data_IF_858464931713
#
_entry.id   IF_858464931713
#
_cell.length_a   1.000
_cell.length_b   1.000
_cell.length_c   1.000
_cell.angle_alpha   90.00
_cell.angle_beta   90.00
_cell.angle_gamma   90.00
#
_symmetry.space_group_name_H-M   'P 1'
#
loop_
_entity.id
_entity.type
_entity.pdbx_description
1 polymer ?
2 branched ?
3 water ?
#
# COMPACT_ATOMS: atom_id res chain seq x y z
N UNK A 1 -13.51 15.74 -1.41
CA UNK A 1 -13.61 15.63 -2.87
C UNK A 1 -12.26 15.32 -3.52
N UNK A 2 -11.44 14.48 -2.84
CA UNK A 2 -10.14 14.12 -3.39
C UNK A 2 -10.30 13.50 -4.78
N UNK A 3 -11.07 12.42 -4.86
CA UNK A 3 -11.18 11.70 -6.13
C UNK A 3 -11.95 12.52 -7.15
N UNK A 4 -12.91 13.36 -6.72
CA UNK A 4 -13.59 14.20 -7.70
C UNK A 4 -12.62 15.23 -8.27
N UNK A 5 -11.75 15.77 -7.44
CA UNK A 5 -10.77 16.78 -7.87
C UNK A 5 -9.67 16.19 -8.72
N UNK A 6 -9.01 15.13 -8.23
CA UNK A 6 -7.86 14.57 -8.91
C UNK A 6 -8.20 13.53 -9.97
N UNK A 7 -9.30 12.84 -9.76
CA UNK A 7 -9.82 11.87 -10.69
C UNK A 7 -8.86 10.78 -11.08
N UNK A 8 -8.76 10.57 -12.39
CA UNK A 8 -7.93 9.51 -12.95
C UNK A 8 -6.45 9.73 -12.72
N UNK A 9 -5.80 8.78 -12.08
CA UNK A 9 -4.39 8.93 -11.78
C UNK A 9 -3.63 8.24 -12.90
N UNK A 10 -2.42 8.71 -13.12
CA UNK A 10 -1.56 8.03 -14.10
C UNK A 10 -0.10 8.33 -13.75
N UNK A 11 0.78 7.69 -14.52
CA UNK A 11 2.22 7.91 -14.39
C UNK A 11 2.73 8.74 -15.56
N UNK A 12 3.43 9.82 -15.25
CA UNK A 12 3.96 10.69 -16.29
C UNK A 12 5.41 11.01 -15.90
N UNK A 13 6.33 10.55 -16.73
CA UNK A 13 7.77 10.75 -16.46
C UNK A 13 8.21 10.29 -15.08
N UNK A 14 7.73 9.11 -14.70
CA UNK A 14 7.99 8.49 -13.44
C UNK A 14 7.31 9.09 -12.24
N UNK A 15 6.34 9.97 -12.39
CA UNK A 15 5.68 10.59 -11.27
C UNK A 15 4.17 10.31 -11.28
N UNK A 16 3.58 10.20 -10.09
CA UNK A 16 2.14 10.03 -10.01
C UNK A 16 1.52 11.41 -10.27
N UNK A 17 0.65 11.46 -11.27
CA UNK A 17 -0.09 12.69 -11.57
C UNK A 17 -1.61 12.51 -11.69
N UNK A 18 -2.36 13.61 -11.48
CA UNK A 18 -3.81 13.54 -11.57
C UNK A 18 -4.19 13.64 -13.05
N UNK A 19 -5.49 13.69 -13.34
CA UNK A 19 -6.02 13.80 -14.68
C UNK A 19 -5.74 15.14 -15.37
N UNK A 20 -5.28 16.18 -14.73
CA UNK A 20 -4.90 17.41 -15.41
C UNK A 20 -3.37 17.45 -15.48
N UNK A 21 -2.70 16.35 -15.16
CA UNK A 21 -1.26 16.26 -15.21
C UNK A 21 -0.47 16.86 -14.05
N UNK A 22 -1.09 17.24 -12.94
CA UNK A 22 -0.29 17.78 -11.85
C UNK A 22 0.17 16.63 -10.94
N UNK A 23 1.34 16.76 -10.35
CA UNK A 23 1.77 15.77 -9.36
C UNK A 23 0.78 15.74 -8.20
N UNK A 24 0.54 14.55 -7.69
CA UNK A 24 -0.27 14.36 -6.50
C UNK A 24 0.47 13.39 -5.59
N UNK A 25 0.23 13.53 -4.30
CA UNK A 25 0.87 12.63 -3.33
C UNK A 25 -0.24 12.07 -2.43
N UNK A 26 -0.34 10.74 -2.38
CA UNK A 26 -1.38 10.15 -1.50
C UNK A 26 -0.72 9.81 -0.16
N UNK A 27 -1.44 9.99 0.95
CA UNK A 27 -0.94 9.64 2.27
C UNK A 27 -2.10 8.97 3.01
N UNK A 28 -1.92 7.76 3.55
CA UNK A 28 -3.08 7.16 4.25
C UNK A 28 -2.54 6.01 5.12
N UNK A 29 -3.52 5.15 5.45
CA UNK A 29 -3.25 4.04 6.33
C UNK A 29 -3.50 2.69 5.66
N UNK A 30 -2.75 1.68 6.09
CA UNK A 30 -3.07 0.34 5.65
C UNK A 30 -3.80 -0.36 6.84
N UNK A 31 -4.70 -1.26 6.53
CA UNK A 31 -5.26 -2.16 7.56
C UNK A 31 -4.12 -3.13 7.93
N UNK A 32 -4.33 -3.92 8.98
CA UNK A 32 -3.40 -5.00 9.32
C UNK A 32 -4.04 -6.15 8.53
N UNK A 33 -3.74 -7.41 8.75
CA UNK A 33 -4.38 -8.49 7.99
C UNK A 33 -5.90 -8.48 8.18
N UNK A 34 -6.62 -8.54 7.05
CA UNK A 34 -8.08 -8.58 7.17
C UNK A 34 -8.63 -9.86 7.81
N UNK A 35 -7.93 -10.97 7.89
CA UNK A 35 -8.39 -12.18 8.55
C UNK A 35 -8.29 -12.03 10.06
N UNK A 36 -7.54 -11.04 10.56
CA UNK A 36 -7.31 -10.88 11.97
C UNK A 36 -7.95 -9.62 12.55
N UNK A 37 -7.78 -8.49 11.84
CA UNK A 37 -8.24 -7.19 12.31
C UNK A 37 -9.19 -6.46 11.37
N UNK A 38 -10.07 -7.19 10.72
CA UNK A 38 -11.04 -6.70 9.75
C UNK A 38 -12.11 -5.79 10.32
N UNK A 39 -12.32 -5.88 11.65
CA UNK A 39 -13.31 -5.01 12.30
C UNK A 39 -12.94 -3.54 12.18
N UNK A 40 -11.65 -3.17 12.01
CA UNK A 40 -11.26 -1.78 11.89
C UNK A 40 -11.42 -1.20 10.49
N UNK A 41 -11.93 -2.00 9.56
CA UNK A 41 -12.09 -1.64 8.16
C UNK A 41 -13.59 -1.59 7.83
N UNK A 42 -14.10 -0.37 7.86
CA UNK A 42 -15.51 -0.11 7.64
C UNK A 42 -15.66 1.35 7.24
N UNK A 43 -16.85 1.66 6.73
CA UNK A 43 -17.14 3.02 6.31
C UNK A 43 -16.93 4.05 7.41
N UNK A 44 -17.43 3.82 8.60
CA UNK A 44 -17.25 4.80 9.68
C UNK A 44 -15.80 5.03 10.06
N UNK A 45 -14.97 4.00 10.23
CA UNK A 45 -13.58 4.27 10.62
C UNK A 45 -12.85 4.97 9.46
N UNK A 46 -13.18 4.58 8.21
CA UNK A 46 -12.51 5.19 7.06
C UNK A 46 -12.87 6.65 6.90
N UNK A 47 -14.13 6.96 7.22
CA UNK A 47 -14.59 8.34 7.23
C UNK A 47 -13.92 9.14 8.37
N UNK A 48 -13.73 8.56 9.53
CA UNK A 48 -13.02 9.22 10.62
C UNK A 48 -11.57 9.49 10.15
N UNK A 49 -10.92 8.52 9.50
CA UNK A 49 -9.55 8.71 9.06
C UNK A 49 -9.50 9.85 8.05
N UNK A 50 -10.48 9.84 7.14
CA UNK A 50 -10.54 10.90 6.14
C UNK A 50 -10.79 12.27 6.76
N UNK A 51 -11.76 12.40 7.67
CA UNK A 51 -12.06 13.72 8.23
C UNK A 51 -11.13 14.19 9.34
N UNK A 52 -10.73 13.34 10.27
CA UNK A 52 -9.87 13.75 11.39
C UNK A 52 -8.39 13.65 11.07
N UNK A 53 -7.93 12.64 10.34
CA UNK A 53 -6.53 12.47 10.04
C UNK A 53 -6.18 13.15 8.71
N UNK A 54 -7.14 13.29 7.80
CA UNK A 54 -6.94 13.84 6.47
C UNK A 54 -6.46 12.80 5.45
N UNK A 55 -6.66 11.49 5.66
CA UNK A 55 -6.16 10.50 4.70
C UNK A 55 -6.84 10.72 3.34
N UNK A 56 -6.15 10.37 2.26
CA UNK A 56 -6.71 10.40 0.93
C UNK A 56 -6.51 9.04 0.22
N UNK A 57 -6.06 8.03 0.92
CA UNK A 57 -5.95 6.66 0.39
C UNK A 57 -6.08 5.66 1.54
N UNK A 58 -6.61 4.46 1.28
CA UNK A 58 -6.72 3.46 2.34
C UNK A 58 -6.27 2.15 1.72
N UNK A 59 -5.44 1.39 2.40
CA UNK A 59 -4.97 0.14 1.79
C UNK A 59 -5.59 -1.06 2.50
N UNK A 60 -6.23 -1.94 1.74
CA UNK A 60 -6.82 -3.15 2.36
C UNK A 60 -5.84 -4.30 2.20
N UNK A 61 -5.18 -4.70 3.26
CA UNK A 61 -4.18 -5.74 3.23
C UNK A 61 -4.81 -7.12 3.34
N UNK A 62 -5.06 -7.74 2.19
CA UNK A 62 -5.64 -9.08 2.19
C UNK A 62 -4.56 -10.14 2.12
N UNK A 63 -4.09 -10.61 3.29
CA UNK A 63 -3.11 -11.69 3.31
C UNK A 63 -3.68 -12.85 2.46
N UNK A 64 -2.79 -13.54 1.77
CA UNK A 64 -3.16 -14.73 1.01
C UNK A 64 -2.96 -15.96 1.89
N UNK A 65 -1.81 -16.12 2.54
CA UNK A 65 -1.58 -17.24 3.45
C UNK A 65 -1.86 -16.81 4.88
N UNK A 66 -1.29 -17.42 5.91
CA UNK A 66 -1.46 -17.05 7.31
C UNK A 66 -2.91 -16.88 7.70
N UNK A 67 -3.76 -17.79 7.21
CA UNK A 67 -5.18 -17.79 7.51
C UNK A 67 -5.97 -16.83 6.64
N UNK A 68 -5.31 -16.26 5.61
CA UNK A 68 -5.92 -15.31 4.72
C UNK A 68 -6.76 -15.97 3.62
N UNK A 69 -6.76 -15.28 2.47
CA UNK A 69 -7.59 -15.63 1.34
C UNK A 69 -7.50 -17.05 0.80
N UNK A 70 -6.34 -17.68 0.75
CA UNK A 70 -6.25 -19.05 0.23
C UNK A 70 -6.94 -20.01 1.18
N UNK A 71 -6.85 -19.74 2.49
CA UNK A 71 -7.46 -20.68 3.45
C UNK A 71 -8.95 -20.42 3.65
N UNK A 72 -9.26 -19.12 3.51
CA UNK A 72 -10.65 -18.72 3.70
C UNK A 72 -10.90 -17.50 2.82
N UNK A 73 -11.47 -17.72 1.67
CA UNK A 73 -11.68 -16.69 0.68
C UNK A 73 -12.75 -15.68 1.02
N UNK A 74 -13.48 -15.88 2.10
CA UNK A 74 -14.50 -14.93 2.52
C UNK A 74 -13.91 -13.57 2.75
N UNK A 75 -12.62 -13.41 3.08
CA UNK A 75 -12.00 -12.12 3.32
C UNK A 75 -12.04 -11.21 2.12
N UNK A 76 -12.23 -11.75 0.88
CA UNK A 76 -12.32 -10.92 -0.29
C UNK A 76 -13.53 -9.98 -0.17
N UNK A 77 -14.59 -10.38 0.52
CA UNK A 77 -15.75 -9.51 0.70
C UNK A 77 -15.41 -8.31 1.57
N UNK A 78 -14.47 -8.42 2.50
CA UNK A 78 -14.04 -7.28 3.32
C UNK A 78 -13.29 -6.31 2.42
N UNK A 79 -12.51 -6.84 1.46
CA UNK A 79 -11.82 -5.97 0.49
C UNK A 79 -12.89 -5.18 -0.25
N UNK A 80 -13.93 -5.86 -0.73
CA UNK A 80 -15.03 -5.18 -1.46
C UNK A 80 -15.69 -4.13 -0.58
N UNK A 81 -15.92 -4.38 0.69
CA UNK A 81 -16.49 -3.35 1.57
C UNK A 81 -15.52 -2.16 1.66
N UNK A 82 -14.21 -2.39 1.74
CA UNK A 82 -13.27 -1.25 1.81
C UNK A 82 -13.30 -0.40 0.55
N UNK A 83 -13.33 -1.09 -0.60
CA UNK A 83 -13.39 -0.39 -1.89
C UNK A 83 -14.63 0.48 -2.02
N UNK A 84 -15.80 -0.05 -1.66
CA UNK A 84 -17.08 0.66 -1.71
C UNK A 84 -17.07 1.82 -0.73
N UNK A 85 -16.52 1.65 0.46
CA UNK A 85 -16.41 2.76 1.41
C UNK A 85 -15.55 3.85 0.77
N UNK A 86 -14.45 3.48 0.12
CA UNK A 86 -13.53 4.45 -0.49
C UNK A 86 -14.25 5.25 -1.58
N UNK A 87 -15.00 4.52 -2.41
CA UNK A 87 -15.82 5.16 -3.45
C UNK A 87 -16.86 6.07 -2.77
N UNK A 88 -17.53 5.62 -1.71
CA UNK A 88 -18.52 6.49 -1.05
C UNK A 88 -17.87 7.72 -0.42
N UNK A 89 -16.66 7.69 0.08
CA UNK A 89 -15.95 8.74 0.77
C UNK A 89 -15.09 9.60 -0.13
N UNK A 90 -15.01 9.19 -1.40
CA UNK A 90 -14.27 9.86 -2.45
C UNK A 90 -12.78 9.90 -2.19
N UNK A 91 -12.20 8.79 -1.75
CA UNK A 91 -10.76 8.69 -1.58
C UNK A 91 -10.27 7.49 -2.39
N UNK A 92 -8.97 7.38 -2.55
CA UNK A 92 -8.35 6.26 -3.25
C UNK A 92 -8.27 5.01 -2.37
N UNK A 93 -8.17 3.84 -3.01
CA UNK A 93 -8.09 2.58 -2.25
C UNK A 93 -7.15 1.61 -2.94
N UNK A 94 -6.27 0.98 -2.20
CA UNK A 94 -5.33 0.00 -2.74
C UNK A 94 -5.85 -1.41 -2.37
N UNK A 95 -5.99 -2.24 -3.39
CA UNK A 95 -6.35 -3.64 -3.19
C UNK A 95 -5.04 -4.41 -3.11
N UNK A 96 -4.59 -4.87 -1.95
CA UNK A 96 -3.27 -5.50 -1.79
C UNK A 96 -3.37 -7.01 -1.62
N UNK A 97 -2.84 -7.75 -2.57
CA UNK A 97 -2.75 -9.21 -2.56
C UNK A 97 -1.48 -9.43 -1.72
N UNK A 98 -1.70 -9.58 -0.42
CA UNK A 98 -0.66 -9.50 0.61
C UNK A 98 0.10 -10.77 0.85
N UNK A 99 1.04 -11.05 -0.10
CA UNK A 99 1.90 -12.22 0.07
C UNK A 99 2.93 -11.89 1.15
N UNK A 100 3.43 -12.93 1.81
CA UNK A 100 4.48 -12.72 2.80
C UNK A 100 5.17 -14.05 3.06
N UNK A 101 4.50 -14.93 3.82
CA UNK A 101 5.16 -16.24 4.06
C UNK A 101 5.19 -17.07 2.79
N UNK A 102 4.21 -16.87 1.92
CA UNK A 102 4.16 -17.43 0.57
C UNK A 102 5.01 -16.42 -0.21
N UNK A 103 6.31 -16.58 -0.08
CA UNK A 103 7.31 -15.61 -0.46
C UNK A 103 7.51 -15.41 -1.94
N UNK A 104 7.09 -16.34 -2.76
CA UNK A 104 7.23 -16.14 -4.21
C UNK A 104 5.81 -15.87 -4.67
N UNK A 105 5.53 -14.81 -5.40
CA UNK A 105 4.20 -14.52 -5.92
C UNK A 105 3.67 -15.58 -6.87
N UNK A 106 4.53 -16.42 -7.46
CA UNK A 106 4.09 -17.48 -8.34
C UNK A 106 3.39 -18.60 -7.58
N UNK A 107 3.57 -18.74 -6.26
CA UNK A 107 2.92 -19.83 -5.54
C UNK A 107 1.41 -19.85 -5.81
N UNK A 108 0.77 -18.70 -5.56
CA UNK A 108 -0.67 -18.59 -5.77
C UNK A 108 -1.03 -17.71 -6.97
N UNK A 109 -0.25 -17.81 -8.05
CA UNK A 109 -0.53 -16.97 -9.22
C UNK A 109 -1.83 -17.31 -9.88
N UNK A 110 -2.28 -18.57 -9.92
CA UNK A 110 -3.57 -18.82 -10.55
C UNK A 110 -4.66 -18.14 -9.75
N UNK A 111 -4.61 -18.27 -8.43
CA UNK A 111 -5.63 -17.64 -7.58
C UNK A 111 -5.61 -16.13 -7.69
N UNK A 112 -4.42 -15.55 -7.77
CA UNK A 112 -4.26 -14.10 -7.96
C UNK A 112 -4.88 -13.64 -9.26
N UNK A 113 -4.69 -14.39 -10.36
CA UNK A 113 -5.27 -13.96 -11.63
C UNK A 113 -6.80 -14.00 -11.53
N UNK A 114 -7.34 -15.05 -10.88
CA UNK A 114 -8.82 -15.06 -10.74
C UNK A 114 -9.30 -13.91 -9.87
N UNK A 115 -8.60 -13.67 -8.76
CA UNK A 115 -8.98 -12.59 -7.83
C UNK A 115 -8.96 -11.23 -8.51
N UNK A 116 -7.83 -10.94 -9.20
CA UNK A 116 -7.69 -9.67 -9.89
C UNK A 116 -8.64 -9.53 -11.08
N UNK A 117 -9.00 -10.61 -11.74
CA UNK A 117 -10.03 -10.55 -12.80
C UNK A 117 -11.35 -10.11 -12.14
N UNK A 118 -11.73 -10.73 -11.02
CA UNK A 118 -12.97 -10.36 -10.37
C UNK A 118 -12.93 -8.91 -9.88
N UNK A 119 -11.88 -8.49 -9.21
CA UNK A 119 -11.86 -7.12 -8.66
C UNK A 119 -11.85 -6.07 -9.76
N UNK A 120 -11.06 -6.33 -10.80
CA UNK A 120 -11.02 -5.38 -11.91
C UNK A 120 -12.32 -5.39 -12.74
N UNK A 121 -13.02 -6.52 -12.84
CA UNK A 121 -14.32 -6.48 -13.52
C UNK A 121 -15.31 -5.68 -12.67
N UNK A 122 -15.30 -5.82 -11.34
CA UNK A 122 -16.24 -5.12 -10.48
C UNK A 122 -16.00 -3.62 -10.45
N UNK A 123 -14.73 -3.25 -10.21
CA UNK A 123 -14.43 -1.85 -9.94
C UNK A 123 -13.62 -1.12 -10.98
N UNK A 124 -13.40 -1.77 -12.12
CA UNK A 124 -12.49 -1.21 -13.12
C UNK A 124 -12.95 0.10 -13.73
N UNK A 125 -14.23 0.47 -13.60
CA UNK A 125 -14.64 1.75 -14.15
C UNK A 125 -14.81 2.79 -13.05
N UNK A 126 -13.99 2.64 -11.99
CA UNK A 126 -13.91 3.67 -10.97
C UNK A 126 -12.45 4.10 -10.98
N UNK A 127 -12.13 5.36 -10.81
CA UNK A 127 -10.80 5.88 -10.72
C UNK A 127 -10.19 5.74 -9.32
N UNK A 128 -10.92 5.32 -8.31
CA UNK A 128 -10.35 5.20 -6.96
C UNK A 128 -9.33 4.07 -6.83
N UNK A 129 -9.49 3.01 -7.62
CA UNK A 129 -8.79 1.76 -7.42
C UNK A 129 -7.34 1.77 -7.86
N UNK A 130 -6.46 1.21 -7.04
CA UNK A 130 -5.04 1.00 -7.25
C UNK A 130 -4.77 -0.48 -6.90
N UNK A 131 -4.21 -1.27 -7.81
CA UNK A 131 -4.08 -2.72 -7.56
C UNK A 131 -2.67 -2.99 -7.06
N UNK A 132 -2.51 -3.71 -5.96
CA UNK A 132 -1.13 -4.03 -5.49
C UNK A 132 -1.05 -5.55 -5.57
N UNK A 133 -0.44 -6.06 -6.66
CA UNK A 133 -0.51 -7.48 -6.96
C UNK A 133 0.40 -8.43 -6.20
N UNK A 134 1.36 -8.01 -5.40
CA UNK A 134 2.21 -8.92 -4.61
C UNK A 134 2.94 -8.12 -3.53
N UNK A 135 2.34 -7.92 -2.37
CA UNK A 135 2.87 -7.12 -1.29
C UNK A 135 4.39 -7.18 -1.14
N UNK A 136 4.92 -8.29 -0.63
CA UNK A 136 6.34 -8.44 -0.39
C UNK A 136 7.01 -9.74 -0.82
N UNK A 137 7.40 -9.84 -2.06
CA UNK A 137 8.20 -10.95 -2.55
C UNK A 137 9.42 -10.98 -1.62
N UNK A 138 9.91 -12.16 -1.23
CA UNK A 138 11.09 -12.22 -0.40
C UNK A 138 11.78 -13.58 -0.56
N UNK A 139 13.02 -13.64 -0.08
CA UNK A 139 13.85 -14.84 -0.19
C UNK A 139 14.89 -14.62 -1.30
N UNK A 140 16.06 -15.26 -1.14
CA UNK A 140 17.14 -15.27 -2.10
C UNK A 140 16.82 -15.84 -3.46
N UNK A 141 15.93 -16.81 -3.52
CA UNK A 141 15.45 -17.53 -4.68
C UNK A 141 14.28 -16.84 -5.40
N UNK A 142 13.93 -15.63 -4.97
CA UNK A 142 12.82 -14.90 -5.60
C UNK A 142 13.41 -13.62 -6.18
N UNK A 143 13.68 -13.56 -7.47
CA UNK A 143 14.28 -12.35 -8.02
C UNK A 143 13.29 -11.62 -8.94
N UNK A 144 13.64 -10.38 -9.23
CA UNK A 144 12.81 -9.57 -10.12
C UNK A 144 12.72 -10.24 -11.47
N UNK A 145 13.94 -10.47 -12.00
CA UNK A 145 14.03 -11.03 -13.35
C UNK A 145 13.44 -12.41 -13.55
N UNK A 146 13.66 -13.34 -12.60
CA UNK A 146 13.17 -14.71 -12.79
C UNK A 146 11.77 -14.99 -12.25
N UNK A 147 11.39 -14.31 -11.16
CA UNK A 147 10.11 -14.62 -10.53
C UNK A 147 9.06 -13.51 -10.54
N UNK A 148 9.49 -12.29 -10.16
CA UNK A 148 8.52 -11.21 -9.97
C UNK A 148 8.02 -10.58 -11.26
N UNK A 149 8.97 -10.25 -12.15
CA UNK A 149 8.58 -9.64 -13.42
C UNK A 149 7.66 -10.54 -14.21
N UNK A 150 7.96 -11.81 -14.39
CA UNK A 150 7.14 -12.76 -15.13
C UNK A 150 5.77 -12.94 -14.46
N UNK A 151 5.76 -12.96 -13.12
CA UNK A 151 4.47 -13.01 -12.44
C UNK A 151 3.61 -11.80 -12.81
N UNK A 152 4.20 -10.62 -12.77
CA UNK A 152 3.48 -9.38 -13.12
C UNK A 152 3.03 -9.40 -14.56
N UNK A 153 3.82 -10.04 -15.44
CA UNK A 153 3.48 -10.11 -16.87
C UNK A 153 2.39 -11.12 -17.17
N UNK A 154 1.98 -11.91 -16.19
CA UNK A 154 0.79 -12.74 -16.27
C UNK A 154 -0.41 -12.05 -15.60
N UNK A 155 -0.17 -11.37 -14.46
CA UNK A 155 -1.33 -10.77 -13.78
C UNK A 155 -1.82 -9.47 -14.38
N UNK A 156 -0.89 -8.61 -14.87
CA UNK A 156 -1.27 -7.32 -15.45
C UNK A 156 -2.21 -7.40 -16.63
N UNK A 157 -2.01 -8.28 -17.60
CA UNK A 157 -2.90 -8.49 -18.72
C UNK A 157 -4.32 -8.84 -18.26
N UNK A 158 -4.48 -9.64 -17.22
CA UNK A 158 -5.79 -9.97 -16.67
C UNK A 158 -6.45 -8.65 -16.22
N UNK A 159 -5.68 -7.84 -15.47
CA UNK A 159 -6.32 -6.59 -15.00
C UNK A 159 -6.68 -5.66 -16.14
N UNK A 160 -5.71 -5.55 -17.05
CA UNK A 160 -5.81 -4.63 -18.19
C UNK A 160 -6.91 -5.02 -19.17
N UNK A 161 -7.37 -6.26 -19.20
CA UNK A 161 -8.50 -6.61 -20.04
C UNK A 161 -9.78 -5.95 -19.53
N UNK A 162 -9.86 -5.60 -18.26
CA UNK A 162 -11.06 -5.00 -17.67
C UNK A 162 -10.85 -3.52 -17.31
N UNK A 163 -9.62 -3.11 -17.08
CA UNK A 163 -9.30 -1.80 -16.51
C UNK A 163 -7.96 -1.42 -17.14
N UNK A 164 -8.03 -0.66 -18.21
CA UNK A 164 -6.93 -0.33 -19.06
C UNK A 164 -5.86 0.55 -18.43
N UNK A 165 -6.17 1.30 -17.36
CA UNK A 165 -5.09 2.19 -16.94
C UNK A 165 -5.10 2.65 -15.51
N UNK A 166 -5.90 2.04 -14.62
CA UNK A 166 -5.73 2.43 -13.21
C UNK A 166 -4.34 1.96 -12.80
N UNK A 167 -3.75 2.60 -11.79
CA UNK A 167 -2.39 2.29 -11.36
C UNK A 167 -2.27 0.86 -10.82
N UNK A 168 -1.13 0.24 -11.14
CA UNK A 168 -0.81 -1.10 -10.61
C UNK A 168 0.53 -0.99 -9.86
N UNK A 169 0.60 -1.34 -8.58
CA UNK A 169 1.84 -1.31 -7.82
C UNK A 169 2.38 -2.76 -7.81
N UNK A 170 3.62 -2.94 -8.21
CA UNK A 170 4.25 -4.26 -8.24
C UNK A 170 5.33 -4.35 -7.16
N UNK A 171 5.24 -5.40 -6.33
CA UNK A 171 6.28 -5.58 -5.28
C UNK A 171 7.64 -5.89 -5.89
N UNK A 172 8.68 -5.62 -5.08
CA UNK A 172 10.06 -5.88 -5.48
C UNK A 172 10.75 -6.86 -4.54
N UNK A 173 11.97 -7.26 -4.90
CA UNK A 173 12.64 -8.27 -4.11
C UNK A 173 13.02 -7.85 -2.70
N UNK A 174 13.39 -8.88 -1.90
CA UNK A 174 13.85 -8.62 -0.54
C UNK A 174 12.88 -7.79 0.28
N UNK A 175 11.64 -8.27 0.36
CA UNK A 175 10.54 -7.63 1.03
C UNK A 175 10.22 -6.25 0.46
N UNK A 176 10.13 -6.14 -0.86
CA UNK A 176 9.90 -4.86 -1.53
C UNK A 176 10.90 -3.77 -1.16
N UNK A 177 12.19 -4.13 -1.16
CA UNK A 177 13.22 -3.13 -0.96
C UNK A 177 14.08 -3.06 -2.23
N UNK A 178 14.10 -4.11 -3.06
CA UNK A 178 15.05 -4.08 -4.17
C UNK A 178 14.53 -3.35 -5.39
N UNK A 179 14.34 -2.03 -5.25
CA UNK A 179 13.85 -1.22 -6.36
C UNK A 179 14.95 -0.99 -7.40
N UNK A 180 16.21 -1.20 -7.02
CA UNK A 180 17.32 -1.03 -7.96
C UNK A 180 17.21 -2.01 -9.11
N UNK A 181 17.04 -3.30 -8.86
CA UNK A 181 16.93 -4.26 -9.94
C UNK A 181 15.67 -4.02 -10.76
N UNK A 182 14.56 -3.65 -10.07
CA UNK A 182 13.32 -3.46 -10.86
C UNK A 182 13.51 -2.28 -11.80
N UNK A 183 14.17 -1.23 -11.29
CA UNK A 183 14.31 -0.01 -12.11
C UNK A 183 15.24 -0.20 -13.31
N UNK A 184 16.15 -1.14 -13.23
CA UNK A 184 16.99 -1.46 -14.37
C UNK A 184 16.29 -2.44 -15.32
N UNK A 185 15.10 -2.98 -15.01
CA UNK A 185 14.47 -3.93 -15.93
C UNK A 185 12.97 -3.79 -15.81
N UNK A 186 12.50 -2.60 -16.12
CA UNK A 186 11.13 -2.17 -15.91
C UNK A 186 10.13 -2.90 -16.78
N UNK A 187 8.89 -2.94 -16.28
CA UNK A 187 7.74 -3.52 -16.96
C UNK A 187 7.30 -2.57 -18.08
N UNK A 188 6.63 -3.09 -19.10
CA UNK A 188 6.20 -2.23 -20.20
C UNK A 188 4.99 -1.36 -19.86
N UNK A 189 4.06 -1.82 -19.03
CA UNK A 189 2.85 -1.02 -18.76
C UNK A 189 3.21 0.37 -18.29
N UNK A 190 2.65 1.39 -18.91
CA UNK A 190 2.94 2.78 -18.58
C UNK A 190 2.38 3.22 -17.25
N UNK A 191 1.42 2.54 -16.66
CA UNK A 191 0.82 2.98 -15.39
C UNK A 191 1.16 2.04 -14.25
N UNK A 192 2.42 1.64 -14.22
CA UNK A 192 2.91 0.77 -13.15
C UNK A 192 3.86 1.59 -12.28
N UNK A 193 3.88 1.25 -11.00
CA UNK A 193 4.74 1.75 -9.96
C UNK A 193 5.36 0.54 -9.24
N UNK A 194 6.55 0.72 -8.70
CA UNK A 194 7.22 -0.36 -7.97
C UNK A 194 7.09 -0.08 -6.47
N UNK A 195 6.82 -1.12 -5.69
CA UNK A 195 6.68 -0.91 -4.25
C UNK A 195 8.03 -0.79 -3.57
N UNK A 196 8.11 0.13 -2.60
CA UNK A 196 9.29 0.29 -1.76
C UNK A 196 8.78 0.36 -0.31
N UNK A 197 9.26 -0.52 0.55
CA UNK A 197 8.78 -0.56 1.93
C UNK A 197 9.94 -0.35 2.92
N UNK A 198 9.72 0.36 4.02
CA UNK A 198 10.78 0.59 5.00
C UNK A 198 10.17 0.55 6.40
N UNK A 199 11.05 0.42 7.39
CA UNK A 199 10.73 0.40 8.80
C UNK A 199 11.74 1.34 9.47
N UNK A 200 11.24 2.29 10.25
CA UNK A 200 12.16 3.31 10.82
C UNK A 200 13.17 2.77 11.81
N UNK A 201 13.00 1.55 12.30
CA UNK A 201 13.97 0.87 13.15
C UNK A 201 15.27 0.58 12.40
N UNK A 202 15.23 0.56 11.08
CA UNK A 202 16.45 0.33 10.29
C UNK A 202 17.10 1.64 9.89
N UNK A 203 18.40 1.80 10.09
CA UNK A 203 19.10 3.01 9.62
C UNK A 203 18.89 3.11 8.11
N UNK A 204 18.27 4.19 7.62
CA UNK A 204 17.86 4.21 6.22
C UNK A 204 18.62 5.03 5.22
N UNK A 205 19.83 5.49 5.50
CA UNK A 205 20.49 6.38 4.52
C UNK A 205 20.77 5.72 3.20
N UNK A 206 21.20 4.45 3.15
CA UNK A 206 21.50 3.83 1.85
C UNK A 206 20.19 3.50 1.12
N UNK A 207 19.16 3.13 1.92
CA UNK A 207 17.86 2.80 1.34
C UNK A 207 17.28 4.02 0.63
N UNK A 208 17.44 5.22 1.19
CA UNK A 208 16.99 6.44 0.53
C UNK A 208 17.79 6.67 -0.75
N UNK A 209 19.10 6.39 -0.69
CA UNK A 209 19.92 6.55 -1.92
C UNK A 209 19.47 5.56 -2.99
N UNK A 210 19.03 4.36 -2.60
CA UNK A 210 18.57 3.38 -3.56
C UNK A 210 17.24 3.78 -4.19
N UNK A 211 16.35 4.36 -3.39
CA UNK A 211 15.09 4.89 -3.97
C UNK A 211 15.46 5.95 -5.00
N UNK A 212 16.38 6.86 -4.67
CA UNK A 212 16.84 7.90 -5.60
C UNK A 212 17.41 7.29 -6.89
N UNK A 213 18.25 6.25 -6.80
CA UNK A 213 18.72 5.56 -8.00
C UNK A 213 17.54 5.12 -8.87
N UNK A 214 16.55 4.47 -8.29
CA UNK A 214 15.40 3.97 -9.07
C UNK A 214 14.62 5.09 -9.73
N UNK A 215 14.38 6.15 -8.97
CA UNK A 215 13.69 7.32 -9.51
C UNK A 215 14.47 7.88 -10.71
N UNK A 216 15.81 7.89 -10.62
CA UNK A 216 16.69 8.37 -11.66
C UNK A 216 16.64 7.49 -12.89
N UNK A 217 16.14 6.27 -12.83
CA UNK A 217 15.95 5.45 -14.02
C UNK A 217 14.56 5.66 -14.61
N UNK A 218 13.80 6.61 -14.05
CA UNK A 218 12.45 6.84 -14.53
C UNK A 218 11.41 5.89 -13.98
N UNK A 219 11.73 5.05 -13.00
CA UNK A 219 10.72 4.19 -12.39
C UNK A 219 9.90 4.98 -11.36
N UNK A 220 8.60 4.75 -11.32
CA UNK A 220 7.75 5.42 -10.33
C UNK A 220 7.75 4.52 -9.09
N UNK A 221 7.77 5.13 -7.92
CA UNK A 221 7.80 4.32 -6.70
C UNK A 221 6.64 4.68 -5.77
N UNK A 222 5.95 3.68 -5.24
CA UNK A 222 4.87 3.95 -4.27
C UNK A 222 5.31 3.31 -2.94
N UNK A 223 5.39 4.04 -1.84
CA UNK A 223 5.79 3.44 -0.55
C UNK A 223 4.53 2.86 0.08
N UNK A 224 4.09 1.70 -0.42
CA UNK A 224 2.78 1.15 -0.09
C UNK A 224 2.66 0.57 1.31
N UNK A 225 3.77 0.51 2.04
CA UNK A 225 3.76 0.05 3.43
C UNK A 225 5.05 0.53 4.11
N UNK A 226 4.89 1.24 5.23
CA UNK A 226 6.07 1.59 6.02
C UNK A 226 5.61 1.62 7.47
N UNK A 227 6.55 1.44 8.40
CA UNK A 227 6.18 1.52 9.82
C UNK A 227 7.22 2.36 10.57
N UNK A 228 6.80 2.79 11.74
CA UNK A 228 7.60 3.52 12.69
C UNK A 228 8.42 2.56 13.57
N UNK A 229 8.21 1.26 13.46
CA UNK A 229 8.90 0.27 14.27
C UNK A 229 10.08 -0.38 13.55
N UNK A 230 10.57 -1.47 14.15
CA UNK A 230 11.63 -2.27 13.54
C UNK A 230 10.95 -3.10 12.46
N UNK A 231 11.70 -3.84 11.64
CA UNK A 231 11.16 -4.60 10.54
C UNK A 231 10.19 -5.72 10.91
N UNK A 232 10.10 -6.13 12.17
CA UNK A 232 9.16 -7.16 12.59
C UNK A 232 7.78 -6.57 12.83
N UNK A 233 7.66 -5.25 12.84
CA UNK A 233 6.40 -4.56 13.09
C UNK A 233 6.33 -4.21 14.58
N UNK A 234 7.33 -4.50 15.38
CA UNK A 234 7.35 -4.21 16.81
C UNK A 234 8.73 -3.68 17.21
N UNK A 235 9.18 -3.87 18.45
CA UNK A 235 10.52 -3.50 18.86
C UNK A 235 10.80 -2.03 19.07
N UNK A 236 9.80 -1.27 19.48
CA UNK A 236 10.03 0.15 19.74
C UNK A 236 9.57 1.02 18.56
N UNK A 237 9.45 2.31 18.83
CA UNK A 237 9.05 3.33 17.89
C UNK A 237 10.23 4.27 17.63
N UNK A 238 10.53 4.51 16.37
CA UNK A 238 11.74 5.25 16.01
C UNK A 238 11.33 6.48 15.23
N UNK A 239 10.87 7.48 16.00
CA UNK A 239 10.38 8.69 15.35
C UNK A 239 11.40 9.61 14.73
N UNK A 240 12.65 9.62 15.19
CA UNK A 240 13.59 10.51 14.50
C UNK A 240 13.79 10.00 13.08
N UNK A 241 14.06 8.70 12.95
CA UNK A 241 14.32 8.18 11.57
C UNK A 241 13.04 8.27 10.75
N UNK A 242 11.88 8.08 11.42
CA UNK A 242 10.60 8.19 10.70
C UNK A 242 10.40 9.56 10.06
N UNK A 243 10.78 10.58 10.83
CA UNK A 243 10.67 11.94 10.28
C UNK A 243 11.62 12.16 9.13
N UNK A 244 12.81 11.55 9.16
CA UNK A 244 13.74 11.74 8.04
C UNK A 244 13.07 11.15 6.79
N UNK A 245 12.47 9.97 6.95
CA UNK A 245 11.80 9.34 5.79
C UNK A 245 10.60 10.14 5.32
N UNK A 246 9.84 10.66 6.28
CA UNK A 246 8.70 11.53 5.92
C UNK A 246 9.18 12.70 5.08
N UNK A 247 10.22 13.41 5.54
CA UNK A 247 10.74 14.53 4.77
C UNK A 247 11.28 14.09 3.42
N UNK A 248 11.95 12.93 3.36
CA UNK A 248 12.45 12.43 2.08
C UNK A 248 11.33 12.20 1.07
N UNK A 249 10.26 11.57 1.53
CA UNK A 249 9.10 11.25 0.70
C UNK A 249 8.42 12.51 0.23
N UNK A 250 8.32 13.55 1.07
CA UNK A 250 7.75 14.82 0.57
C UNK A 250 8.66 15.47 -0.47
N UNK A 251 9.99 15.44 -0.30
CA UNK A 251 10.88 16.01 -1.32
C UNK A 251 10.81 15.30 -2.65
N UNK A 252 10.60 13.98 -2.62
CA UNK A 252 10.52 13.19 -3.86
C UNK A 252 9.10 12.99 -4.36
N UNK A 253 8.11 13.55 -3.66
CA UNK A 253 6.72 13.33 -4.06
C UNK A 253 6.28 11.87 -4.06
N UNK A 254 6.69 11.19 -2.97
CA UNK A 254 6.31 9.78 -2.88
C UNK A 254 5.03 9.63 -2.07
N UNK A 255 4.12 8.84 -2.61
CA UNK A 255 2.87 8.50 -1.95
C UNK A 255 3.14 7.39 -0.94
N UNK A 256 2.30 7.30 0.11
CA UNK A 256 2.59 6.26 1.11
C UNK A 256 1.38 5.80 1.92
N UNK A 257 1.49 4.60 2.49
CA UNK A 257 0.46 4.09 3.38
C UNK A 257 1.16 3.54 4.63
N UNK A 258 0.75 3.93 5.81
CA UNK A 258 1.44 3.45 7.01
C UNK A 258 0.84 2.14 7.52
N UNK A 259 1.67 1.27 8.06
CA UNK A 259 1.34 0.00 8.68
C UNK A 259 1.39 0.22 10.21
N UNK A 260 0.28 0.02 10.90
CA UNK A 260 -1.02 -0.38 10.38
C UNK A 260 -2.15 0.02 11.35
N UNK A 261 -3.40 -0.07 10.81
CA UNK A 261 -4.57 0.32 11.61
C UNK A 261 -5.17 -0.84 12.40
N UNK A 262 -4.72 -1.02 13.63
CA UNK A 262 -5.10 -2.10 14.50
C UNK A 262 -4.77 -1.68 15.94
N UNK A 263 -5.29 -2.46 16.88
CA UNK A 263 -5.00 -2.26 18.30
C UNK A 263 -4.06 -3.33 18.86
N UNK A 264 -3.47 -4.17 18.02
CA UNK A 264 -2.49 -5.17 18.45
C UNK A 264 -1.45 -4.49 19.32
N UNK A 265 -0.93 -5.20 20.30
CA UNK A 265 0.15 -4.69 21.15
C UNK A 265 1.51 -4.86 20.46
N UNK A 266 1.76 -4.00 19.47
CA UNK A 266 3.06 -4.02 18.76
C UNK A 266 3.30 -2.55 18.40
N UNK A 267 4.52 -2.11 18.40
CA UNK A 267 4.87 -0.71 18.22
C UNK A 267 4.28 -0.08 16.98
N UNK A 268 4.23 -0.81 15.86
CA UNK A 268 3.77 -0.22 14.61
C UNK A 268 2.26 0.02 14.61
N UNK A 269 1.49 -0.64 15.49
CA UNK A 269 0.05 -0.45 15.52
C UNK A 269 -0.30 0.98 15.86
N UNK A 270 -1.27 1.53 15.12
CA UNK A 270 -1.69 2.90 15.31
C UNK A 270 -2.63 3.15 16.48
N UNK A 271 -3.38 2.18 16.96
CA UNK A 271 -4.35 2.32 18.03
C UNK A 271 -4.04 1.50 19.30
N UNK A 272 -4.55 2.03 20.41
CA UNK A 272 -4.41 1.38 21.72
C UNK A 272 -5.51 0.36 21.87
N UNK A 273 -5.40 -0.60 22.76
CA UNK A 273 -6.37 -1.65 22.98
C UNK A 273 -7.81 -1.23 23.09
N UNK A 274 -8.19 -0.08 23.63
CA UNK A 274 -9.62 0.22 23.71
C UNK A 274 -10.21 1.05 22.59
N UNK A 275 -9.48 1.17 21.47
CA UNK A 275 -9.96 2.04 20.40
C UNK A 275 -11.19 1.46 19.73
N UNK A 276 -12.17 2.33 19.52
CA UNK A 276 -13.42 1.88 18.89
C UNK A 276 -13.15 1.53 17.43
N UNK A 277 -13.65 0.42 16.95
CA UNK A 277 -13.41 -0.07 15.60
C UNK A 277 -14.11 0.78 14.57
N UNK A 278 -15.04 1.63 15.01
CA UNK A 278 -15.72 2.52 14.09
C UNK A 278 -15.17 3.95 14.16
N UNK A 279 -14.03 4.26 14.72
CA UNK A 279 -13.55 5.64 14.68
C UNK A 279 -13.84 6.49 15.90
N UNK A 280 -13.57 7.78 15.78
CA UNK A 280 -13.75 8.74 16.85
C UNK A 280 -12.71 8.73 17.96
N UNK A 281 -11.55 8.16 17.78
CA UNK A 281 -10.51 8.04 18.79
C UNK A 281 -10.07 9.34 19.45
N UNK A 282 -9.88 9.32 20.75
CA UNK A 282 -9.30 10.42 21.51
C UNK A 282 -7.79 10.21 21.38
N UNK A 283 -7.06 11.16 21.92
CA UNK A 283 -5.61 11.12 21.95
C UNK A 283 -5.16 9.86 22.70
N UNK A 284 -5.81 9.51 23.79
CA UNK A 284 -5.47 8.34 24.60
C UNK A 284 -5.61 7.01 23.90
N UNK A 285 -6.49 7.03 22.88
CA UNK A 285 -6.72 5.83 22.09
C UNK A 285 -5.81 5.62 20.89
N UNK A 286 -4.92 6.53 20.63
CA UNK A 286 -3.87 6.35 19.63
C UNK A 286 -2.55 6.00 20.32
N UNK A 287 -1.77 5.09 19.77
CA UNK A 287 -0.47 4.72 20.29
C UNK A 287 0.51 5.82 19.93
N UNK A 288 1.74 5.74 20.42
CA UNK A 288 2.76 6.69 20.03
C UNK A 288 2.86 6.73 18.49
N UNK A 289 2.83 5.55 17.85
CA UNK A 289 2.95 5.48 16.40
C UNK A 289 1.77 6.19 15.72
N UNK A 290 0.57 5.87 16.17
CA UNK A 290 -0.67 6.47 15.63
C UNK A 290 -0.75 7.97 15.77
N UNK A 291 -0.38 8.52 16.91
CA UNK A 291 -0.33 9.98 17.09
C UNK A 291 0.62 10.62 16.11
N UNK A 292 1.81 10.06 15.92
CA UNK A 292 2.78 10.65 14.98
C UNK A 292 2.21 10.61 13.57
N UNK A 293 1.71 9.43 13.15
CA UNK A 293 1.25 9.29 11.77
C UNK A 293 0.11 10.28 11.49
N UNK A 294 -0.84 10.34 12.43
CA UNK A 294 -1.94 11.29 12.30
C UNK A 294 -1.43 12.71 12.19
N UNK A 295 -0.50 13.15 13.02
CA UNK A 295 0.08 14.47 12.87
C UNK A 295 0.71 14.66 11.49
N UNK A 296 1.48 13.67 11.00
CA UNK A 296 2.09 13.85 9.66
C UNK A 296 1.03 14.08 8.60
N UNK A 297 -0.05 13.29 8.64
CA UNK A 297 -1.05 13.50 7.56
C UNK A 297 -1.82 14.79 7.76
N UNK A 298 -2.13 15.19 9.00
CA UNK A 298 -2.83 16.46 9.21
C UNK A 298 -1.96 17.62 8.77
N UNK A 299 -0.65 17.57 9.00
CA UNK A 299 0.28 18.63 8.61
C UNK A 299 0.33 18.79 7.08
N UNK A 300 0.12 17.66 6.42
CA UNK A 300 0.11 17.67 4.96
C UNK A 300 -1.01 18.52 4.38
#
# INVERSE_FOLDING_TARGET
>A
SVVEEHGQLSISNGELVNERGEQVQLKGMSSHGLQWYGQFVNYESMKWLRDDWGINVFRAAMYTSSGGYIDDPSVKEKVKEAVEAAIDLDIYVIIDWHILSDNDPNIYKEEAKDFFDEMSELYGDYPNVIYEIANEPNGSDVTWGNQIKPYAEEVIPIIRNNDPNNIIIVGTGTWSQDVHHAADNQLADPNVMYAFHFYAGTHGQNLRDQVDYALDQGAAIFVSEWGTSAATGDGGVFLDEAQVWIDFMDERNLSWANWSLTHKDESSAALMPGANPTGGWTEAELSPSGTFVREKIRES
#
